data_IF_033633795418
#
_entry.id   IF_033633795418
#
_cell.length_a   1.000
_cell.length_b   1.000
_cell.length_c   1.000
_cell.angle_alpha   90.00
_cell.angle_beta   90.00
_cell.angle_gamma   90.00
#
_symmetry.space_group_name_H-M   'P 1'
#
loop_
_entity.id
_entity.type
_entity.pdbx_description
1 polymer ?
#
# COMPACT_ATOMS: atom_id res chain seq x y z
N UNK A 1 11.84 0.39 43.12
CA UNK A 1 11.23 1.86 42.12
C UNK A 1 9.79 1.42 42.02
N UNK A 2 8.84 2.18 42.38
CA UNK A 2 7.79 2.03 41.61
C UNK A 2 7.30 1.74 39.94
N UNK A 3 6.80 0.86 39.36
CA UNK A 3 6.64 0.70 38.12
C UNK A 3 6.25 2.16 37.76
N UNK A 4 6.46 2.83 36.62
CA UNK A 4 6.03 4.46 36.20
C UNK A 4 5.04 3.54 35.14
N UNK A 5 3.86 3.97 35.39
CA UNK A 5 2.49 3.56 34.55
C UNK A 5 2.87 3.95 33.24
N UNK A 6 2.45 3.24 32.42
CA UNK A 6 2.41 3.39 31.04
C UNK A 6 2.22 4.99 30.30
N UNK A 7 1.10 5.32 30.82
CA UNK A 7 0.44 6.76 30.54
C UNK A 7 1.41 7.98 31.21
N UNK A 8 2.04 8.17 32.05
CA UNK A 8 2.90 8.90 32.88
C UNK A 8 4.49 9.13 31.59
N UNK A 9 4.78 7.58 31.15
CA UNK A 9 5.73 8.23 30.60
C UNK A 9 5.51 8.87 29.09
N UNK A 10 4.49 8.50 28.66
CA UNK A 10 3.95 9.38 27.38
C UNK A 10 3.78 10.43 27.59
N UNK A 11 3.04 11.02 28.70
CA UNK A 11 2.66 12.52 28.98
C UNK A 11 3.94 12.93 28.93
N UNK A 12 4.92 12.43 29.88
CA UNK A 12 6.71 13.62 29.82
C UNK A 12 6.88 13.36 28.35
N UNK A 13 7.01 12.43 27.78
CA UNK A 13 7.56 12.16 26.37
C UNK A 13 6.49 13.37 25.52
N UNK A 14 5.37 13.25 25.55
CA UNK A 14 4.67 14.51 25.66
C UNK A 14 5.36 15.47 25.81
N UNK A 15 5.32 15.79 26.40
CA UNK A 15 5.75 17.67 27.10
C UNK A 15 7.11 18.23 26.71
N UNK A 16 8.16 17.30 26.90
CA UNK A 16 9.37 17.56 25.65
C UNK A 16 9.33 17.90 24.05
N UNK A 17 8.35 16.79 23.68
CA UNK A 17 8.44 17.12 22.24
C UNK A 17 7.38 18.06 21.76
N UNK A 18 6.05 18.52 22.63
CA UNK A 18 5.29 19.97 22.27
C UNK A 18 5.52 21.08 22.89
N UNK A 19 6.64 20.63 24.13
CA UNK A 19 6.95 22.31 24.53
C UNK A 19 8.52 22.63 24.64
N UNK A 20 9.03 21.50 24.38
CA UNK A 20 10.51 21.50 24.26
C UNK A 20 11.42 21.19 25.48
N UNK A 21 12.87 21.41 25.54
CA UNK A 21 13.67 21.38 27.01
C UNK A 21 13.45 22.47 27.50
N UNK A 22 13.68 21.62 29.19
CA UNK A 22 13.45 22.96 30.42
C UNK A 22 12.01 22.37 30.75
N UNK A 23 10.74 22.20 30.31
CA UNK A 23 9.35 21.75 30.68
C UNK A 23 9.24 20.56 31.51
N UNK A 24 9.06 20.10 32.60
CA UNK A 24 8.35 18.74 33.09
C UNK A 24 7.17 18.82 33.82
N UNK A 25 6.75 17.40 34.00
CA UNK A 25 5.70 17.32 34.90
C UNK A 25 5.94 16.24 36.16
N UNK A 26 5.20 16.85 36.71
CA UNK A 26 5.80 15.46 37.96
C UNK A 26 4.21 15.59 39.21
N UNK A 27 3.63 14.57 39.76
CA UNK A 27 2.67 14.95 40.92
C UNK A 27 2.82 14.94 41.95
N UNK A 28 2.15 16.23 42.68
CA UNK A 28 2.13 16.87 43.71
C UNK A 28 0.80 17.26 44.05
N UNK A 29 0.55 16.36 45.30
CA UNK A 29 -0.47 15.82 46.36
C UNK A 29 -1.76 15.59 45.87
N UNK A 30 -0.92 15.16 44.87
CA UNK A 30 -2.50 13.92 43.89
C UNK A 30 -2.73 14.82 42.40
N UNK A 31 -2.34 16.48 42.25
CA UNK A 31 -2.80 16.81 41.15
C UNK A 31 -1.12 16.80 40.11
N UNK A 32 -1.19 17.48 38.74
CA UNK A 32 -0.16 17.79 37.81
C UNK A 32 0.67 18.94 38.28
N UNK A 33 1.36 19.06 38.58
CA UNK A 33 2.51 20.10 38.77
C UNK A 33 3.74 20.42 37.72
N UNK A 34 3.49 21.37 36.82
CA UNK A 34 4.70 22.13 35.79
C UNK A 34 5.42 22.68 36.28
N UNK A 35 7.16 22.11 35.84
CA UNK A 35 8.14 23.13 36.25
C UNK A 35 8.72 23.19 34.58
N UNK A 36 9.42 24.59 35.06
CA UNK A 36 10.19 25.37 33.98
C UNK A 36 11.02 25.74 34.68
N UNK A 37 12.00 25.48 33.71
CA UNK A 37 13.56 25.72 33.99
C UNK A 37 15.25 24.37 34.17
N UNK A 38 16.00 25.02 34.95
CA UNK A 38 16.98 23.85 34.70
C UNK A 38 17.92 24.09 36.24
N UNK A 39 18.58 22.69 36.46
CA UNK A 39 19.08 22.91 37.56
C UNK A 39 19.62 23.92 37.96
N UNK A 40 20.90 24.19 36.67
CA UNK A 40 21.11 25.78 36.71
C UNK A 40 20.42 27.31 37.22
N UNK A 41 19.48 27.02 36.57
CA UNK A 41 18.83 28.46 36.80
C UNK A 41 17.48 27.75 37.42
N UNK A 42 17.06 27.32 38.22
CA UNK A 42 16.28 27.01 39.09
C UNK A 42 15.21 26.53 38.11
N UNK A 43 13.84 26.08 39.02
CA UNK A 43 12.52 26.01 38.45
C UNK A 43 11.54 27.10 39.67
N UNK A 44 10.61 27.19 38.13
CA UNK A 44 9.62 28.19 38.19
C UNK A 44 8.21 26.74 38.55
N UNK A 45 7.48 27.23 39.23
CA UNK A 45 6.62 25.48 38.85
C UNK A 45 5.09 26.54 39.38
N UNK A 46 3.98 25.33 38.83
CA UNK A 46 2.32 25.92 38.91
C UNK A 46 1.68 24.29 39.25
N UNK A 47 0.51 24.60 40.32
CA UNK A 47 0.12 23.22 39.98
C UNK A 47 -1.47 23.56 39.16
N UNK A 48 -1.63 22.46 38.52
CA UNK A 48 -2.91 22.69 37.28
C UNK A 48 -3.84 22.27 38.33
N UNK A 49 -5.18 22.38 37.91
CA UNK A 49 -6.48 22.11 38.48
C UNK A 49 -6.72 20.93 37.75
N UNK A 50 -5.83 19.99 37.80
CA UNK A 50 -5.67 18.29 37.14
C UNK A 50 -5.47 17.02 37.86
N UNK A 51 -5.75 16.27 38.34
CA UNK A 51 -5.40 15.18 38.87
C UNK A 51 -4.51 14.49 38.47
N UNK A 52 -3.51 13.88 38.69
CA UNK A 52 -2.57 13.19 38.64
C UNK A 52 -2.57 11.62 38.04
N UNK A 53 -3.99 11.63 36.91
CA UNK A 53 -4.63 10.35 36.30
C UNK A 53 -4.52 10.08 34.99
N UNK A 54 -4.62 9.53 34.37
CA UNK A 54 -4.87 8.84 32.86
C UNK A 54 -6.10 9.62 32.09
N UNK A 55 -6.79 9.87 32.78
CA UNK A 55 -7.96 10.54 31.85
C UNK A 55 -7.49 12.08 31.62
N UNK A 56 -7.17 12.81 32.47
CA UNK A 56 -6.82 13.98 32.57
C UNK A 56 -5.52 14.64 32.16
N UNK A 57 -4.75 13.71 31.85
CA UNK A 57 -3.35 14.38 31.65
C UNK A 57 -3.39 15.19 30.24
N UNK A 58 -4.57 14.92 29.51
CA UNK A 58 -4.53 15.12 27.76
C UNK A 58 -5.06 16.71 27.86
N UNK A 59 -5.59 16.86 28.66
CA UNK A 59 -6.54 18.46 28.93
C UNK A 59 -5.38 19.15 29.70
N UNK A 60 -4.64 18.62 30.79
CA UNK A 60 -3.75 19.47 31.10
C UNK A 60 -2.23 19.37 29.89
N UNK A 61 -2.05 18.63 29.46
CA UNK A 61 -1.29 18.87 28.12
C UNK A 61 -1.32 19.97 26.98
N UNK A 62 -2.92 20.45 26.97
CA UNK A 62 -3.41 21.18 25.94
C UNK A 62 -3.01 22.61 26.93
N UNK A 63 -3.27 22.98 27.83
CA UNK A 63 -3.03 24.21 28.67
C UNK A 63 -1.79 24.35 28.78
N UNK A 64 -1.18 23.20 28.68
CA UNK A 64 0.64 23.38 28.76
C UNK A 64 1.22 23.93 28.25
N UNK A 65 0.79 23.25 26.78
CA UNK A 65 0.81 23.93 25.12
C UNK A 65 0.72 25.02 24.54
N UNK A 66 -0.26 25.61 25.06
CA UNK A 66 -0.98 27.25 25.19
C UNK A 66 -0.04 28.02 25.77
N UNK A 67 -0.06 27.91 27.63
CA UNK A 67 0.63 28.44 28.15
C UNK A 67 2.18 28.70 27.94
N UNK A 68 2.66 27.71 27.51
CA UNK A 68 4.14 27.65 27.42
C UNK A 68 4.51 28.85 25.84
N UNK A 69 3.76 28.53 25.08
CA UNK A 69 3.60 29.36 23.97
C UNK A 69 3.81 30.95 24.16
N UNK A 70 2.68 31.21 25.21
CA UNK A 70 2.22 32.49 25.76
C UNK A 70 3.58 33.18 26.47
N UNK A 71 4.07 32.13 27.51
CA UNK A 71 5.12 32.15 27.94
C UNK A 71 6.19 32.42 27.46
N UNK A 72 6.49 31.71 26.31
CA UNK A 72 7.76 32.27 25.68
C UNK A 72 7.72 33.24 24.74
N UNK A 73 6.61 33.89 24.30
CA UNK A 73 6.39 34.75 23.85
C UNK A 73 6.43 36.26 24.43
N UNK A 74 6.00 36.25 25.90
CA UNK A 74 6.20 37.14 26.60
C UNK A 74 7.04 37.21 27.96
N UNK A 75 8.02 36.06 27.93
CA UNK A 75 8.78 35.93 29.11
C UNK A 75 9.44 36.57 30.06
N UNK A 76 10.10 38.45 29.42
CA UNK A 76 10.48 39.55 29.72
C UNK A 76 9.03 40.09 30.77
N UNK A 77 7.43 39.73 30.60
CA UNK A 77 7.13 40.79 30.90
C UNK A 77 5.68 40.40 31.95
N UNK A 78 5.65 38.33 31.84
CA UNK A 78 4.78 37.75 32.51
C UNK A 78 5.41 36.75 33.47
N UNK A 79 4.56 36.80 34.34
CA UNK A 79 4.76 35.50 35.21
C UNK A 79 4.61 34.17 34.44
N UNK A 80 5.14 33.05 35.31
CA UNK A 80 4.38 31.65 34.61
C UNK A 80 2.92 31.62 35.14
N UNK A 81 2.55 31.52 36.24
CA UNK A 81 1.09 32.06 36.40
C UNK A 81 0.13 32.77 35.65
N UNK A 82 0.57 33.81 35.47
CA UNK A 82 -0.13 34.98 34.38
C UNK A 82 -0.32 34.39 33.08
N UNK A 83 0.76 33.63 32.12
CA UNK A 83 0.55 32.80 31.57
C UNK A 83 -0.45 31.68 31.31
N UNK A 84 -0.46 30.61 32.10
CA UNK A 84 -1.87 29.59 32.15
C UNK A 84 -2.65 30.41 32.86
N UNK A 85 -2.95 31.25 33.30
CA UNK A 85 -4.21 31.98 33.75
C UNK A 85 -4.64 32.42 32.32
N UNK A 86 -4.20 33.56 31.59
CA UNK A 86 -4.69 33.82 30.15
C UNK A 86 -4.92 32.72 29.33
N UNK A 87 -4.09 31.37 29.73
CA UNK A 87 -4.28 30.54 28.69
C UNK A 87 -5.52 29.43 28.69
N UNK A 88 -5.99 29.89 29.84
CA UNK A 88 -7.21 29.05 30.94
C UNK A 88 -8.32 29.37 30.58
N UNK A 89 -8.64 31.04 29.81
CA UNK A 89 -9.56 31.94 29.28
C UNK A 89 -9.48 31.76 27.73
N UNK A 90 -8.37 31.51 27.49
CA UNK A 90 -8.38 31.18 26.22
C UNK A 90 -8.58 29.75 25.13
N UNK A 91 -8.29 29.09 26.19
CA UNK A 91 -8.63 27.45 25.65
C UNK A 91 -10.35 27.24 25.87
N UNK A 92 -10.81 27.76 25.88
CA UNK A 92 -12.56 27.43 25.71
C UNK A 92 -12.95 26.78 24.58
N UNK A 93 -12.25 27.55 23.27
CA UNK A 93 -12.63 27.72 21.98
C UNK A 93 -11.97 27.40 20.91
N UNK A 94 -10.88 26.43 21.01
CA UNK A 94 -10.71 25.57 19.67
C UNK A 94 -11.32 24.45 19.58
N UNK A 95 -12.42 24.60 18.74
CA UNK A 95 -13.27 23.85 17.68
C UNK A 95 -12.38 23.32 17.14
N UNK A 96 -12.15 22.16 17.15
CA UNK A 96 -11.38 21.66 15.78
C UNK A 96 -11.81 21.30 14.87
N UNK A 97 -11.84 22.09 13.42
CA UNK A 97 -12.66 21.52 11.95
C UNK A 97 -12.16 20.59 11.39
N UNK A 98 -12.49 19.01 11.82
CA UNK A 98 -11.95 18.14 11.28
C UNK A 98 -12.65 17.62 9.94
N UNK A 99 -13.02 18.69 8.89
CA UNK A 99 -14.12 18.75 8.21
C UNK A 99 -13.27 19.41 7.02
N UNK A 100 -12.94 20.71 7.77
CA UNK A 100 -12.00 21.65 6.89
C UNK A 100 -10.95 21.20 6.48
N UNK A 101 -10.23 20.62 7.55
CA UNK A 101 -8.89 19.78 7.57
C UNK A 101 -9.25 18.81 6.69
N UNK A 102 -9.92 17.84 6.13
CA UNK A 102 -10.21 16.98 5.75
C UNK A 102 -9.98 17.46 3.89
N UNK A 103 -10.67 18.51 4.04
CA UNK A 103 -10.63 19.34 2.73
C UNK A 103 -9.68 19.77 2.23
N UNK A 104 -9.16 20.44 3.13
CA UNK A 104 -7.97 21.04 2.51
C UNK A 104 -6.62 20.05 2.42
N UNK A 105 -6.76 18.91 3.09
CA UNK A 105 -5.52 17.61 2.77
C UNK A 105 -5.89 17.14 1.80
N UNK A 106 -7.63 17.03 1.18
CA UNK A 106 -7.45 16.54 0.14
C UNK A 106 -6.93 17.29 -1.36
N UNK A 107 -7.31 18.72 -1.25
CA UNK A 107 -7.04 19.77 -2.09
C UNK A 107 -5.62 19.50 -2.28
N UNK A 108 -4.68 19.78 -1.40
CA UNK A 108 -3.46 19.37 -1.10
C UNK A 108 -2.75 17.97 -1.75
N UNK A 109 -2.85 17.12 -1.72
CA UNK A 109 -2.80 15.95 -2.23
C UNK A 109 -3.65 15.18 -3.47
N UNK A 110 -4.10 16.17 -4.02
CA UNK A 110 -4.99 15.73 -4.81
C UNK A 110 -4.08 15.63 -6.64
N UNK A 111 -2.99 16.09 -6.88
CA UNK A 111 -1.77 15.77 -7.90
C UNK A 111 -0.61 14.60 -7.30
N UNK A 112 -0.45 14.79 -5.78
CA UNK A 112 0.07 13.27 -5.60
C UNK A 112 -0.59 12.06 -5.02
N UNK A 113 -2.13 12.09 -4.98
CA UNK A 113 -2.40 10.54 -4.78
C UNK A 113 -3.28 10.27 -5.60
N UNK A 114 -3.13 9.27 -5.95
CA UNK A 114 -3.65 8.92 -7.15
C UNK A 114 -5.29 8.51 -6.66
N UNK A 115 -6.14 8.70 -7.79
CA UNK A 115 -7.75 8.84 -7.16
C UNK A 115 -8.21 7.30 -6.56
N UNK A 116 -7.41 5.86 -7.15
CA UNK A 116 -7.72 4.43 -6.68
C UNK A 116 -6.83 4.85 -5.41
N UNK A 117 -5.79 4.90 -5.37
CA UNK A 117 -4.95 5.03 -3.92
C UNK A 117 -5.62 5.98 -3.07
N UNK A 118 -6.29 7.10 -3.31
CA UNK A 118 -7.48 7.94 -2.44
C UNK A 118 -8.66 6.93 -1.75
N UNK A 119 -9.17 6.40 -2.80
CA UNK A 119 -10.52 5.74 -2.37
C UNK A 119 -10.55 4.27 -1.32
N UNK A 120 -9.35 3.35 -1.99
CA UNK A 120 -9.17 2.55 -1.01
C UNK A 120 -7.99 2.54 0.02
N UNK A 121 -7.50 3.08 0.44
CA UNK A 121 -6.32 3.56 1.07
C UNK A 121 -6.64 5.06 2.28
N UNK A 122 -6.86 5.98 1.43
CA UNK A 122 -6.74 7.20 2.63
C UNK A 122 -8.47 7.41 3.21
N UNK A 123 -9.22 7.00 1.96
CA UNK A 123 -10.80 7.81 2.22
C UNK A 123 -11.61 6.43 3.50
N UNK A 124 -11.20 4.85 3.26
CA UNK A 124 -11.83 4.32 4.40
C UNK A 124 -11.54 5.05 6.17
N UNK A 125 -10.08 5.11 5.90
CA UNK A 125 -9.45 5.24 7.05
C UNK A 125 -9.70 7.17 7.64
N UNK A 126 -9.66 7.83 6.64
CA UNK A 126 -10.49 9.36 6.80
C UNK A 126 -12.03 9.01 7.41
N UNK A 127 -13.22 8.14 6.86
CA UNK A 127 -14.63 8.51 7.28
C UNK A 127 -14.45 7.67 8.58
N UNK A 128 -13.43 6.54 9.15
CA UNK A 128 -13.47 6.02 10.31
C UNK A 128 -12.92 7.38 11.67
N UNK A 129 -12.32 8.27 11.03
CA UNK A 129 -11.70 9.16 11.93
C UNK A 129 -12.85 10.17 12.45
N UNK A 130 -13.60 10.52 11.01
CA UNK A 130 -14.35 11.35 10.80
C UNK A 130 -15.71 11.18 11.69
N UNK A 131 -16.20 9.74 11.58
CA UNK A 131 -17.09 9.37 12.48
C UNK A 131 -17.10 9.22 13.98
N UNK A 132 -15.55 8.92 14.27
CA UNK A 132 -15.75 8.74 16.19
C UNK A 132 -15.35 10.40 16.46
N UNK A 133 -14.56 11.76 15.66
CA UNK A 133 -14.56 12.68 16.18
C UNK A 133 -15.72 13.53 16.23
N UNK A 134 -16.71 13.30 15.14
CA UNK A 134 -18.03 13.89 15.21
C UNK A 134 -18.74 13.17 15.91
N UNK A 135 -18.85 12.33 17.07
CA UNK A 135 -20.09 11.66 17.89
C UNK A 135 -19.77 12.59 19.04
N UNK A 136 -20.58 12.98 19.67
CA UNK A 136 -20.86 13.82 21.13
C UNK A 136 -20.77 12.81 22.47
N UNK A 137 -20.67 11.50 22.35
CA UNK A 137 -20.16 10.91 22.93
C UNK A 137 -19.21 9.88 23.35
N UNK A 138 -17.99 9.64 23.86
CA UNK A 138 -16.69 9.04 23.71
C UNK A 138 -15.78 9.35 22.47
N UNK A 139 -16.06 10.34 22.62
CA UNK A 139 -14.94 11.29 21.74
C UNK A 139 -13.21 10.64 22.34
N UNK A 140 -12.77 10.49 20.68
CA UNK A 140 -11.46 10.32 21.57
C UNK A 140 -10.80 11.53 21.64
N UNK A 141 -9.93 11.33 22.69
CA UNK A 141 -9.32 13.25 23.19
C UNK A 141 -7.89 12.84 22.54
N UNK A 142 -7.02 12.15 21.66
CA UNK A 142 -5.99 12.37 20.98
C UNK A 142 -5.64 10.97 20.04
N UNK A 143 -4.61 11.45 19.21
CA UNK A 143 -4.35 10.11 18.05
C UNK A 143 -4.15 8.83 18.61
N UNK A 144 -3.17 8.42 20.19
CA UNK A 144 -3.86 7.23 20.44
C UNK A 144 -5.06 6.15 20.62
N UNK A 145 -5.91 7.26 20.97
CA UNK A 145 -7.13 6.35 21.50
C UNK A 145 -7.85 6.44 20.26
N UNK A 146 -7.90 7.56 19.22
CA UNK A 146 -8.54 7.37 17.95
C UNK A 146 -7.67 5.96 17.16
N UNK A 147 -6.34 6.22 17.24
CA UNK A 147 -6.28 5.43 16.53
C UNK A 147 -6.97 3.17 16.32
N UNK A 148 -6.92 3.46 18.40
CA UNK A 148 -7.16 2.26 18.71
C UNK A 148 -8.76 1.98 18.34
N UNK A 149 -9.77 3.03 18.38
CA UNK A 149 -10.97 3.00 17.83
C UNK A 149 -11.52 2.72 16.61
N UNK A 150 -10.17 3.54 15.69
CA UNK A 150 -10.54 3.48 14.13
C UNK A 150 -10.22 2.07 13.83
N UNK A 151 -8.88 1.65 14.20
CA UNK A 151 -8.30 0.76 13.93
C UNK A 151 -8.64 -1.07 14.24
N UNK A 152 -9.71 -1.15 15.49
CA UNK A 152 -10.49 -2.48 15.93
C UNK A 152 -11.95 -2.07 16.08
N UNK A 153 -12.34 -1.37 15.95
CA UNK A 153 -13.74 -1.19 16.37
C UNK A 153 -14.80 -0.81 15.63
N UNK A 154 -13.99 0.49 14.08
CA UNK A 154 -14.70 1.14 13.44
C UNK A 154 -15.07 -0.42 12.22
N UNK A 155 -16.69 -0.18 12.15
CA UNK A 155 -17.53 -0.96 11.28
C UNK A 155 -17.38 -0.29 9.77
N UNK A 156 -16.64 -1.08 9.03
CA UNK A 156 -16.87 -0.65 7.16
C UNK A 156 -17.58 -1.32 6.71
N UNK A 157 -18.30 -0.95 5.39
CA UNK A 157 -18.94 -1.69 4.89
C UNK A 157 -20.14 -2.61 5.50
N UNK A 158 -20.64 -3.41 4.27
CA UNK A 158 -22.41 -4.24 5.16
C UNK A 158 -21.97 -5.24 5.76
N UNK A 159 -21.09 -5.74 6.31
CA UNK A 159 -20.74 -7.07 6.92
C UNK A 159 -20.69 -6.16 8.28
N UNK A 160 -21.43 -6.47 9.17
CA UNK A 160 -21.68 -6.13 10.85
C UNK A 160 -20.85 -6.74 11.74
N UNK A 161 -20.20 -7.94 11.30
CA UNK A 161 -19.21 -8.76 11.73
C UNK A 161 -18.09 -8.36 11.82
N UNK A 162 -17.43 -7.44 10.71
CA UNK A 162 -16.35 -7.43 10.32
C UNK A 162 -15.70 -5.70 10.89
N UNK A 163 -15.39 -6.13 11.81
CA UNK A 163 -14.90 -4.09 12.66
C UNK A 163 -13.31 -4.66 12.78
N UNK A 164 -13.31 -3.17 12.90
CA UNK A 164 -11.52 -2.43 12.50
C UNK A 164 -10.73 -3.13 11.16
N UNK A 165 -9.32 -3.38 11.72
CA UNK A 165 -8.89 -3.85 10.40
C UNK A 165 -7.89 -5.39 11.50
N UNK A 166 -7.48 -6.23 11.08
CA UNK A 166 -7.10 -7.01 11.74
C UNK A 166 -5.28 -6.66 11.49
N UNK A 167 -5.00 -7.24 12.78
CA UNK A 167 -3.22 -7.20 13.04
C UNK A 167 -2.99 -8.44 11.99
N UNK A 168 -1.26 -7.52 12.14
CA UNK A 168 -0.48 -8.64 10.67
C UNK A 168 -1.19 -8.35 9.48
N UNK A 169 -2.05 -7.59 9.20
CA UNK A 169 -2.36 -7.51 7.86
C UNK A 169 -1.84 -6.60 7.27
N UNK A 170 -1.82 -6.78 5.37
CA UNK A 170 -1.33 -5.58 4.45
C UNK A 170 -2.40 -4.63 4.53
N UNK A 171 -3.64 -4.58 4.54
CA UNK A 171 -4.95 -3.36 5.05
C UNK A 171 -4.94 -2.62 6.43
N UNK A 172 -4.47 -2.97 7.53
CA UNK A 172 -4.01 -2.19 8.28
C UNK A 172 -2.74 -1.39 8.29
N UNK A 173 -1.86 -2.15 7.81
CA UNK A 173 -0.63 -1.56 7.22
C UNK A 173 -0.92 -0.19 6.43
N UNK A 174 -1.58 -0.49 5.08
CA UNK A 174 -2.02 0.55 4.63
C UNK A 174 -2.97 1.62 5.03
N UNK A 175 -3.94 1.23 6.13
CA UNK A 175 -4.74 1.96 6.88
C UNK A 175 -4.03 2.99 7.61
N UNK A 176 -3.00 2.38 8.40
CA UNK A 176 -2.19 2.87 9.42
C UNK A 176 -1.23 3.99 8.68
N UNK A 177 -0.16 3.65 7.67
CA UNK A 177 0.09 4.90 7.01
C UNK A 177 -0.76 6.21 6.12
N UNK A 178 -2.04 5.86 6.14
CA UNK A 178 -2.78 7.18 5.77
C UNK A 178 -3.47 7.44 6.80
N UNK A 179 -3.78 7.49 8.19
CA UNK A 179 -4.25 7.58 9.59
C UNK A 179 -2.57 8.57 9.66
N UNK A 180 -1.48 7.71 9.78
CA UNK A 180 -0.15 8.84 10.20
C UNK A 180 -0.62 9.87 9.31
N UNK A 181 -0.12 9.74 7.86
CA UNK A 181 -0.31 11.36 7.13
C UNK A 181 -1.48 11.88 6.79
N UNK A 182 -2.53 11.96 7.12
CA UNK A 182 -3.44 12.53 7.51
C UNK A 182 -2.98 13.60 9.27
N UNK A 183 -3.06 12.52 10.05
CA UNK A 183 -3.05 13.08 11.47
C UNK A 183 -1.47 14.06 11.15
N UNK A 184 -0.48 13.90 11.14
CA UNK A 184 0.68 14.72 11.21
C UNK A 184 0.17 15.64 10.22
N UNK A 185 0.09 15.57 9.18
CA UNK A 185 -0.75 16.97 8.33
C UNK A 185 -1.55 17.45 8.91
N UNK A 186 -2.32 17.50 9.69
CA UNK A 186 -3.92 18.15 10.70
C UNK A 186 -2.37 19.09 11.65
N UNK A 187 -2.02 18.15 12.25
CA UNK A 187 -0.61 19.00 13.12
C UNK A 187 0.30 19.58 12.19
N UNK A 188 0.18 19.40 11.41
CA UNK A 188 1.58 20.64 10.62
C UNK A 188 0.87 21.57 9.95
N UNK A 189 -0.28 21.32 9.48
CA UNK A 189 -0.77 22.68 8.46
C UNK A 189 -2.28 22.98 8.89
N UNK A 190 -2.70 22.29 10.06
CA UNK A 190 -3.79 22.64 10.44
C UNK A 190 -3.84 23.46 11.63
N UNK A 191 -2.97 23.70 12.37
CA UNK A 191 -2.81 23.81 13.45
C UNK A 191 -3.70 23.12 14.99
N UNK A 192 -3.77 21.99 14.09
CA UNK A 192 -4.26 20.57 15.35
C UNK A 192 -2.84 20.82 16.52
N UNK A 193 -3.07 20.09 17.69
CA UNK A 193 -2.40 20.24 19.11
C UNK A 193 -1.64 19.04 18.94
N UNK A 194 -0.60 18.97 19.13
CA UNK A 194 0.38 18.16 19.21
C UNK A 194 0.31 16.45 19.66
N UNK A 195 -0.75 16.51 20.58
CA UNK A 195 -1.38 15.19 20.98
C UNK A 195 -1.99 14.71 20.08
N UNK A 196 -2.72 14.99 18.66
CA UNK A 196 -3.55 14.56 17.76
C UNK A 196 -2.48 13.72 17.26
N UNK A 197 -0.44 13.97 17.01
CA UNK A 197 -0.22 13.22 16.42
C UNK A 197 -0.60 11.36 16.81
N UNK A 198 0.29 10.97 15.30
CA UNK A 198 -0.23 9.48 15.64
C UNK A 198 0.79 8.69 16.26
N UNK A 199 0.65 7.59 17.07
CA UNK A 199 1.39 6.66 18.04
C UNK A 199 2.23 6.76 17.96
N UNK A 200 3.51 6.15 17.99
CA UNK A 200 4.35 5.66 18.25
C UNK A 200 4.21 3.96 18.42
N UNK A 201 4.14 3.27 16.75
CA UNK A 201 3.91 1.70 16.65
C UNK A 201 4.54 1.02 17.20
N UNK A 202 4.22 -0.08 17.98
CA UNK A 202 5.44 -1.01 18.28
C UNK A 202 5.72 -1.85 16.81
N UNK A 203 6.41 -2.94 17.14
CA UNK A 203 6.99 -3.96 16.05
C UNK A 203 5.21 -4.68 15.56
N UNK A 204 4.96 -4.89 16.52
CA UNK A 204 3.50 -5.65 16.18
C UNK A 204 2.53 -5.22 15.51
N UNK A 205 2.52 -4.29 15.58
CA UNK A 205 1.85 -3.26 14.57
C UNK A 205 1.92 -2.92 12.98
N UNK A 206 3.58 -2.72 13.39
CA UNK A 206 4.20 -2.28 11.84
C UNK A 206 4.38 -3.90 11.11
N UNK A 207 4.86 -5.05 11.89
CA UNK A 207 4.96 -6.07 11.09
C UNK A 207 3.38 -6.46 10.39
N UNK A 208 3.96 -6.82 8.95
CA UNK A 208 3.21 -7.64 8.49
C UNK A 208 3.18 -9.66 8.67
N UNK A 209 2.50 -10.15 8.89
CA UNK A 209 2.77 -11.42 9.42
C UNK A 209 1.65 -12.68 8.40
N UNK A 210 0.63 -11.65 7.68
CA UNK A 210 0.30 -12.76 6.58
C UNK A 210 0.57 -12.97 5.77
N UNK A 211 1.01 -13.91 5.24
CA UNK A 211 1.65 -14.73 4.19
C UNK A 211 1.56 -14.03 3.04
N UNK A 212 2.19 -13.57 2.13
CA UNK A 212 2.22 -13.45 0.60
C UNK A 212 1.30 -14.66 -0.19
N UNK A 213 0.05 -14.70 -0.64
CA UNK A 213 -0.27 -15.74 -1.01
C UNK A 213 0.68 -15.63 -3.00
N UNK A 214 1.58 -17.04 -3.05
CA UNK A 214 2.00 -17.17 -4.19
C UNK A 214 1.34 -16.88 -5.53
N UNK A 215 1.77 -15.84 -6.72
CA UNK A 215 0.79 -16.14 -7.37
C UNK A 215 1.27 -17.27 -8.67
N UNK A 216 -0.28 -17.61 -9.27
CA UNK A 216 0.04 -18.71 -9.51
C UNK A 216 0.71 -18.50 -11.42
N UNK A 217 1.45 -19.02 -11.91
CA UNK A 217 1.29 -19.18 -13.72
C UNK A 217 0.56 -20.29 -14.24
N UNK A 218 -0.40 -19.80 -14.96
CA UNK A 218 -1.05 -20.37 -16.10
C UNK A 218 -0.06 -21.26 -16.76
N UNK A 219 -1.05 -22.87 -17.03
CA UNK A 219 -0.18 -23.47 -18.15
C UNK A 219 -0.96 -23.38 -19.11
N UNK A 220 -0.31 -23.49 -20.33
CA UNK A 220 -0.58 -23.34 -21.55
C UNK A 220 -2.08 -23.64 -21.96
N UNK A 221 -2.29 -25.07 -21.77
CA UNK A 221 -3.39 -25.59 -21.63
C UNK A 221 -4.35 -25.29 -20.43
N UNK A 222 -4.30 -24.79 -20.12
CA UNK A 222 -5.08 -24.17 -19.33
C UNK A 222 -5.60 -22.24 -19.98
N UNK A 223 -4.72 -21.58 -20.94
CA UNK A 223 -4.79 -20.33 -21.55
C UNK A 223 -5.62 -21.11 -22.54
N UNK A 224 -5.32 -22.04 -23.24
CA UNK A 224 -6.28 -22.98 -24.26
C UNK A 224 -7.92 -22.98 -24.50
N UNK A 225 -8.07 -23.50 -23.25
CA UNK A 225 -9.42 -23.95 -22.18
C UNK A 225 -9.92 -22.62 -22.19
N UNK A 226 -9.08 -21.63 -21.78
CA UNK A 226 -9.98 -20.73 -21.04
C UNK A 226 -10.55 -19.60 -22.38
N UNK A 227 -9.61 -19.62 -23.60
CA UNK A 227 -9.75 -18.39 -24.87
C UNK A 227 -10.72 -19.69 -25.95
N UNK A 228 -10.98 -20.68 -25.53
CA UNK A 228 -12.29 -21.60 -26.36
C UNK A 228 -13.52 -21.06 -25.54
N UNK A 229 -13.39 -20.94 -24.58
CA UNK A 229 -14.68 -21.02 -23.47
C UNK A 229 -15.47 -19.07 -23.86
N UNK A 230 -14.57 -18.68 -24.38
CA UNK A 230 -15.28 -17.01 -24.64
C UNK A 230 -16.42 -17.34 -25.22
N UNK A 231 -17.93 -16.54 -25.10
CA UNK A 231 -18.92 -16.29 -25.91
C UNK A 231 -18.45 -15.94 -27.08
N UNK A 232 -19.46 -16.38 -28.18
CA UNK A 232 -19.21 -16.13 -29.64
C UNK A 232 -20.02 -14.91 -29.85
N UNK A 233 -19.62 -13.53 -29.30
CA UNK A 233 -19.97 -12.04 -29.30
C UNK A 233 -19.14 -11.12 -29.28
N UNK A 234 -19.63 -9.81 -30.05
CA UNK A 234 -18.89 -8.73 -30.23
C UNK A 234 -17.91 -7.81 -28.79
N UNK A 235 -19.15 -8.29 -28.04
CA UNK A 235 -18.10 -8.03 -26.77
C UNK A 235 -17.54 -8.85 -25.98
N UNK A 236 -17.90 -10.52 -25.91
CA UNK A 236 -16.82 -11.18 -25.48
C UNK A 236 -15.45 -11.39 -26.24
N UNK A 237 -15.46 -11.25 -27.85
CA UNK A 237 -14.17 -10.93 -28.78
C UNK A 237 -13.29 -9.72 -28.37
N UNK A 238 -13.52 -8.62 -28.02
CA UNK A 238 -12.97 -8.30 -27.39
C UNK A 238 -12.00 -8.31 -26.21
N UNK A 239 -12.78 -8.90 -25.23
CA UNK A 239 -11.77 -9.73 -23.75
C UNK A 239 -11.47 -10.77 -24.38
N UNK A 240 -11.88 -11.60 -25.23
CA UNK A 240 -10.89 -12.73 -25.95
C UNK A 240 -9.41 -11.95 -26.17
N UNK A 241 -9.27 -11.33 -27.55
CA UNK A 241 -8.55 -10.45 -27.79
C UNK A 241 -7.43 -9.91 -26.53
N UNK A 242 -7.86 -9.28 -25.62
CA UNK A 242 -7.34 -8.96 -24.50
C UNK A 242 -6.36 -9.53 -23.60
N UNK A 243 -7.38 -10.62 -23.52
CA UNK A 243 -6.77 -12.15 -22.75
C UNK A 243 -5.98 -12.90 -23.52
N UNK A 244 -5.65 -13.01 -24.80
CA UNK A 244 -4.97 -13.50 -25.83
C UNK A 244 -3.16 -12.49 -25.49
N UNK A 245 -3.62 -10.83 -25.83
CA UNK A 245 -2.30 -10.20 -25.87
C UNK A 245 -2.00 -10.83 -24.64
N UNK A 246 -2.53 -10.52 -23.10
CA UNK A 246 -1.73 -10.48 -21.47
C UNK A 246 -1.30 -11.89 -21.67
N UNK A 247 -1.82 -12.85 -22.12
CA UNK A 247 -1.34 -14.28 -22.04
C UNK A 247 0.41 -14.37 -23.17
N UNK A 248 0.39 -13.92 -24.15
CA UNK A 248 1.35 -13.62 -25.41
C UNK A 248 2.40 -13.26 -24.89
N UNK A 249 2.48 -11.64 -24.56
CA UNK A 249 3.12 -10.60 -23.96
C UNK A 249 3.20 -10.62 -23.06
N UNK A 250 2.64 -11.19 -21.39
CA UNK A 250 3.11 -10.78 -20.44
C UNK A 250 2.66 -9.30 -20.05
N UNK A 251 1.35 -8.87 -20.71
CA UNK A 251 1.11 -8.06 -20.06
C UNK A 251 0.41 -7.36 -18.48
N UNK A 252 0.60 -6.51 -18.36
CA UNK A 252 -0.12 -6.17 -17.01
C UNK A 252 -1.47 -5.18 -17.63
N UNK A 253 -2.56 -6.34 -17.16
CA UNK A 253 -4.01 -5.63 -17.35
C UNK A 253 -4.03 -3.91 -17.67
N UNK A 254 -3.16 -3.56 -17.18
CA UNK A 254 -3.83 -2.00 -17.36
C UNK A 254 -2.84 -1.70 -18.67
N UNK A 255 -1.45 -2.61 -19.60
CA UNK A 255 -0.87 -2.01 -20.02
C UNK A 255 -1.44 -2.15 -21.20
N UNK A 256 -3.23 -2.79 -21.73
CA UNK A 256 -3.85 -3.05 -22.79
C UNK A 256 -4.26 -1.44 -23.18
N UNK A 257 -4.05 -0.19 -22.30
CA UNK A 257 -4.69 0.58 -22.95
C UNK A 257 -3.27 1.63 -23.38
N UNK A 258 -2.10 1.37 -23.15
CA UNK A 258 -0.92 1.61 -23.57
C UNK A 258 -0.17 1.11 -25.05
N UNK A 259 -0.60 0.29 -25.18
CA UNK A 259 -0.47 0.12 -26.43
C UNK A 259 -0.12 0.64 -27.78
N UNK A 260 1.06 0.55 -28.78
CA UNK A 260 1.61 1.22 -29.84
C UNK A 260 2.01 0.79 -30.31
N UNK A 261 1.64 0.83 -31.56
CA UNK A 261 3.32 0.01 -33.04
C UNK A 261 3.67 1.07 -32.84
N UNK A 262 5.00 0.65 -33.67
CA UNK A 262 6.18 1.11 -33.82
C UNK A 262 6.83 0.37 -35.80
N UNK A 263 8.25 1.62 -36.01
CA UNK A 263 9.01 0.72 -36.78
C UNK A 263 8.12 0.32 -38.07
N UNK A 264 6.82 1.13 -38.81
CA UNK A 264 5.72 1.15 -39.85
C UNK A 264 4.99 -0.63 -39.04
N UNK A 265 4.57 -0.42 -38.04
CA UNK A 265 3.82 -1.38 -37.54
C UNK A 265 4.72 -2.87 -37.02
N UNK A 266 5.72 -2.97 -37.76
CA UNK A 266 6.46 -3.89 -37.33
C UNK A 266 6.85 -4.41 -35.25
N UNK A 267 6.66 -3.59 -35.18
CA UNK A 267 6.95 -4.18 -33.23
C UNK A 267 5.69 -3.10 -32.51
N UNK A 268 5.25 -4.26 -31.70
CA UNK A 268 4.27 -3.71 -30.79
C UNK A 268 4.74 -3.58 -29.34
N UNK A 269 4.77 -2.01 -28.66
CA UNK A 269 5.09 -1.35 -27.71
C UNK A 269 4.50 -1.13 -26.74
N UNK A 270 4.48 -0.91 -25.11
CA UNK A 270 3.53 -0.53 -24.33
C UNK A 270 4.67 0.49 -23.90
N UNK A 271 3.66 1.72 -24.22
CA UNK A 271 4.08 3.33 -23.10
C UNK A 271 3.58 3.35 -22.03
N UNK A 272 2.85 2.40 -20.95
CA UNK A 272 2.86 2.32 -19.57
C UNK A 272 3.85 2.60 -18.89
N UNK A 273 4.05 3.45 -18.22
CA UNK A 273 5.19 3.80 -16.85
C UNK A 273 4.38 3.57 -15.85
N UNK A 274 4.54 2.77 -14.45
CA UNK A 274 4.22 2.91 -13.35
C UNK A 274 5.05 3.89 -12.41
N UNK A 275 4.15 4.64 -11.77
CA UNK A 275 4.12 5.88 -11.01
C UNK A 275 5.97 6.13 -10.56
N UNK A 276 6.60 5.01 -9.78
CA UNK A 276 7.75 5.01 -9.37
C UNK A 276 9.08 4.30 -10.54
N UNK A 277 8.56 4.07 -11.71
CA UNK A 277 9.55 3.24 -12.48
C UNK A 277 10.21 4.63 -13.38
N UNK A 278 11.52 4.02 -13.07
CA UNK A 278 12.29 4.53 -13.87
C UNK A 278 12.27 4.18 -15.69
N UNK A 279 11.52 3.12 -15.83
CA UNK A 279 11.41 2.57 -17.11
C UNK A 279 9.93 3.27 -17.79
N UNK A 280 10.69 4.01 -18.98
CA UNK A 280 9.37 4.42 -19.99
C UNK A 280 9.24 3.66 -20.88
N UNK A 281 8.48 2.83 -20.93
CA UNK A 281 7.53 1.98 -22.26
C UNK A 281 8.98 0.88 -22.33
N UNK A 282 8.07 0.14 -22.86
CA UNK A 282 9.02 -1.44 -23.66
C UNK A 282 8.66 -2.16 -24.72
N UNK A 283 9.50 -2.39 -25.58
CA UNK A 283 8.94 -3.39 -26.87
C UNK A 283 8.53 -4.57 -26.17
N UNK A 284 7.72 -5.33 -26.78
CA UNK A 284 6.61 -6.70 -26.40
C UNK A 284 7.47 -7.25 -27.11
N UNK A 285 7.64 -8.61 -26.58
CA UNK A 285 7.93 -9.86 -27.38
C UNK A 285 7.29 -11.07 -26.87
N UNK A 286 7.09 -11.60 -27.95
CA UNK A 286 5.75 -12.47 -27.82
C UNK A 286 6.02 -13.89 -27.17
N UNK A 287 5.97 -14.71 -26.53
CA UNK A 287 5.77 -15.93 -25.69
C UNK A 287 4.85 -16.87 -26.16
N UNK A 288 4.54 -17.36 -27.48
CA UNK A 288 3.10 -18.19 -27.82
C UNK A 288 3.00 -19.36 -26.88
N UNK A 289 1.63 -19.55 -26.61
CA UNK A 289 1.04 -20.38 -26.14
C UNK A 289 1.00 -21.61 -27.10
N UNK A 290 1.13 -22.71 -26.15
CA UNK A 290 1.51 -24.44 -27.04
C UNK A 290 0.19 -25.27 -26.55
N UNK A 291 -0.35 -25.44 -27.43
CA UNK A 291 -1.06 -26.54 -27.42
C UNK A 291 -0.35 -28.31 -26.96
N UNK A 292 -0.92 -29.40 -26.99
CA UNK A 292 -0.29 -30.47 -26.32
C UNK A 292 0.81 -30.92 -27.21
N UNK A 293 0.82 -30.63 -28.55
CA UNK A 293 2.02 -31.33 -29.81
C UNK A 293 3.75 -30.35 -29.61
N UNK A 294 2.79 -29.02 -29.02
CA UNK A 294 4.34 -28.12 -28.50
C UNK A 294 4.11 -26.92 -29.81
N UNK A 295 2.88 -27.02 -30.33
CA UNK A 295 2.56 -26.28 -31.60
C UNK A 295 2.09 -24.99 -31.02
N UNK A 296 2.60 -23.31 -31.88
CA UNK A 296 1.20 -22.30 -31.57
C UNK A 296 0.33 -22.64 -31.44
N UNK A 297 -1.08 -22.13 -30.77
CA UNK A 297 -2.32 -22.09 -31.16
C UNK A 297 -2.32 -21.31 -32.40
N UNK A 298 -2.79 -21.20 -33.46
CA UNK A 298 -3.18 -20.27 -34.52
C UNK A 298 -3.77 -18.85 -33.95
N UNK A 299 -4.10 -18.20 -33.18
CA UNK A 299 -4.81 -17.03 -32.22
C UNK A 299 -3.70 -16.49 -32.24
N UNK A 300 -2.24 -17.29 -31.82
CA UNK A 300 -1.06 -16.52 -31.27
C UNK A 300 -0.14 -16.17 -32.43
N UNK A 301 -0.42 -16.51 -33.80
CA UNK A 301 0.51 -15.94 -35.06
C UNK A 301 -0.21 -14.49 -35.72
N UNK A 302 -0.85 -14.50 -35.39
CA UNK A 302 -1.97 -13.69 -35.79
C UNK A 302 -2.37 -12.38 -35.03
N UNK A 303 -1.91 -12.30 -33.41
CA UNK A 303 -2.30 -11.28 -32.40
C UNK A 303 -1.73 -10.01 -33.06
N UNK A 304 -0.45 -9.89 -33.52
CA UNK A 304 0.07 -8.76 -34.30
C UNK A 304 -0.39 -8.02 -35.29
N UNK A 305 -0.95 -9.08 -36.39
CA UNK A 305 -1.74 -8.53 -37.24
C UNK A 305 -3.13 -7.88 -36.90
N UNK A 306 -3.57 -8.46 -36.37
CA UNK A 306 -4.96 -8.35 -35.78
C UNK A 306 -5.01 -7.09 -35.10
N UNK A 307 -3.91 -6.87 -34.34
CA UNK A 307 -3.24 -5.47 -33.86
C UNK A 307 -3.55 -4.45 -34.66
N UNK A 308 -2.44 -4.49 -35.45
CA UNK A 308 -2.23 -3.89 -36.55
C UNK A 308 -3.47 -3.31 -37.86
N UNK A 309 -4.54 -4.23 -38.02
CA UNK A 309 -5.23 -4.05 -39.01
C UNK A 309 -6.51 -3.11 -37.71
N UNK A 310 -6.25 -3.04 -36.42
CA UNK A 310 -7.26 -2.22 -35.98
C UNK A 310 -8.24 -3.35 -34.86
N UNK A 311 -7.83 -4.18 -35.00
CA UNK A 311 -8.97 -4.97 -34.00
C UNK A 311 -9.44 -4.65 -32.72
N UNK A 312 -10.26 -4.10 -32.37
CA UNK A 312 -11.26 -3.38 -31.26
C UNK A 312 -10.43 -4.30 -29.36
N UNK A 313 -10.14 -3.11 -28.57
CA UNK A 313 -9.83 -3.92 -26.92
C UNK A 313 -10.71 -3.34 -26.76
N UNK A 314 -11.16 -3.89 -25.42
CA UNK A 314 -12.29 -3.10 -24.26
C UNK A 314 -11.96 -2.25 -23.83
N UNK A 315 -12.89 -1.17 -23.55
CA UNK A 315 -12.42 0.17 -22.83
C UNK A 315 -11.99 -0.36 -21.07
N UNK A 316 -11.12 0.47 -21.28
CA UNK A 316 -10.32 0.26 -19.68
C UNK A 316 -10.68 1.42 -19.35
N UNK A 317 -10.92 2.00 -18.10
CA UNK A 317 -10.30 3.13 -17.51
C UNK A 317 -9.12 3.01 -16.71
N UNK A 318 -8.57 4.20 -16.21
CA UNK A 318 -7.05 4.40 -16.19
C UNK A 318 -7.30 3.56 -14.53
N UNK A 319 -6.20 2.58 -14.16
CA UNK A 319 -6.05 2.05 -13.05
C UNK A 319 -7.21 1.00 -12.98
N UNK A 320 -7.77 0.92 -13.65
CA UNK A 320 -9.07 -0.29 -13.90
C UNK A 320 -8.64 -1.72 -14.25
N UNK A 321 -7.44 -2.37 -15.00
CA UNK A 321 -7.36 -2.54 -15.85
C UNK A 321 -7.19 -4.21 -15.32
N UNK A 322 -7.02 -4.29 -14.10
CA UNK A 322 -7.03 -5.44 -13.64
C UNK A 322 -8.58 -6.09 -13.11
N UNK A 323 -9.39 -4.97 -12.03
CA UNK A 323 -10.30 -5.11 -11.74
C UNK A 323 -11.58 -5.59 -12.80
N UNK A 324 -11.11 -4.56 -14.29
CA UNK A 324 -11.78 -4.96 -15.19
C UNK A 324 -11.44 -6.54 -15.92
N UNK A 325 -10.25 -6.71 -16.24
CA UNK A 325 -10.28 -7.59 -16.78
C UNK A 325 -10.47 -9.11 -15.74
N UNK A 326 -10.20 -8.80 -14.41
CA UNK A 326 -11.02 -10.06 -13.08
C UNK A 326 -12.40 -9.99 -13.20
N UNK A 327 -12.89 -9.39 -13.00
CA UNK A 327 -14.40 -9.00 -13.48
C UNK A 327 -14.83 -10.02 -14.69
N UNK A 328 -14.52 -9.48 -15.74
CA UNK A 328 -14.96 -10.14 -17.38
C UNK A 328 -14.60 -11.63 -16.69
N UNK A 329 -13.56 -12.21 -16.42
CA UNK A 329 -13.31 -13.41 -15.94
C UNK A 329 -14.37 -14.29 -15.36
N UNK A 330 -14.61 -13.83 -13.79
CA UNK A 330 -15.46 -14.20 -13.20
C UNK A 330 -16.75 -13.96 -13.08
N UNK A 331 -17.24 -13.25 -13.10
CA UNK A 331 -18.65 -12.94 -14.18
C UNK A 331 -19.42 -12.84 -15.21
N UNK A 332 -18.48 -13.62 -16.08
CA UNK A 332 -18.99 -12.95 -18.05
C UNK A 332 -18.53 -14.05 -18.06
N UNK A 333 -18.89 -14.82 -19.46
CA UNK A 333 -17.88 -15.60 -20.65
C UNK A 333 -16.45 -15.30 -20.32
N UNK A 334 -15.70 -16.26 -19.98
CA UNK A 334 -15.53 -17.22 -19.50
C UNK A 334 -15.12 -18.19 -17.98
N UNK A 335 -16.50 -17.33 -17.25
CA UNK A 335 -16.21 -18.02 -15.74
C UNK A 335 -16.30 -19.20 -15.38
N UNK A 336 -17.27 -20.19 -15.81
CA UNK A 336 -16.41 -21.64 -15.21
C UNK A 336 -15.32 -21.95 -15.31
N UNK A 337 -14.64 -21.64 -16.45
CA UNK A 337 -13.62 -22.39 -16.71
C UNK A 337 -12.17 -21.56 -15.68
N UNK A 338 -12.38 -20.37 -15.63
CA UNK A 338 -11.55 -19.33 -14.73
C UNK A 338 -11.84 -20.25 -13.73
N UNK A 339 -12.98 -20.13 -13.11
CA UNK A 339 -13.14 -20.81 -11.57
C UNK A 339 -12.67 -21.93 -11.56
N UNK A 340 -12.22 -22.55 -12.42
CA UNK A 340 -11.76 -24.29 -11.80
C UNK A 340 -10.38 -23.94 -12.00
N UNK A 341 -9.69 -23.30 -12.81
CA UNK A 341 -8.39 -22.75 -13.10
C UNK A 341 -7.90 -22.11 -11.53
N UNK A 342 -8.86 -21.63 -11.05
CA UNK A 342 -8.70 -20.58 -9.49
C UNK A 342 -8.89 -21.86 -8.94
N UNK A 343 -9.27 -22.45 -8.74
CA UNK A 343 -9.33 -23.68 -7.86
C UNK A 343 -7.88 -24.56 -8.03
N UNK A 344 -8.11 -25.43 -9.09
CA UNK A 344 -6.45 -25.47 -9.46
C UNK A 344 -5.38 -25.55 -8.67
N UNK A 345 -5.23 -23.67 -8.83
CA UNK A 345 -4.13 -22.70 -8.47
C UNK A 345 -4.82 -22.60 -6.58
N UNK A 346 -5.23 -23.02 -5.71
CA UNK A 346 -5.86 -23.07 -4.43
C UNK A 346 -5.13 -24.19 -4.45
N UNK A 347 -5.52 -25.36 -4.96
CA UNK A 347 -5.04 -26.60 -4.34
C UNK A 347 -3.39 -26.71 -4.48
N UNK A 348 -2.90 -25.87 -5.10
CA UNK A 348 -1.36 -26.03 -5.24
C UNK A 348 -0.86 -24.65 -4.14
N UNK A 349 -1.70 -24.17 -3.37
CA UNK A 349 -1.17 -23.01 -2.28
C UNK A 349 -1.02 -21.49 -3.15
N UNK A 350 -1.34 -21.95 -4.07
CA UNK A 350 -1.08 -20.35 -4.95
C UNK A 350 -2.45 -20.06 -5.24
N UNK A 351 -2.18 -18.61 -5.92
CA UNK A 351 -3.48 -17.52 -6.38
C UNK A 351 -3.72 -17.12 -7.52
N UNK A 352 -4.93 -17.50 -8.20
CA UNK A 352 -5.05 -17.33 -9.69
C UNK A 352 -5.36 -15.75 -9.73
N UNK A 353 -5.07 -14.98 -10.36
CA UNK A 353 -5.34 -13.28 -10.89
C UNK A 353 -5.55 -13.03 -12.07
N UNK A 354 -5.61 -12.18 -12.49
CA UNK A 354 -5.27 -11.59 -14.08
C UNK A 354 -3.77 -11.50 -13.96
N UNK A 355 -3.44 -11.70 -12.93
CA UNK A 355 -1.59 -11.95 -13.00
C UNK A 355 -1.03 -12.75 -13.71
N UNK A 356 -1.92 -13.83 -13.30
CA UNK A 356 -1.43 -14.79 -13.76
C UNK A 356 -1.18 -15.66 -15.04
N UNK A 357 -1.27 -14.54 -15.84
CA UNK A 357 -0.86 -14.38 -17.60
C UNK A 357 0.53 -14.26 -17.26
N UNK A 358 0.51 -13.09 -16.65
CA UNK A 358 2.05 -12.48 -16.30
C UNK A 358 3.34 -13.50 -15.26
N UNK A 359 2.93 -13.95 -14.79
CA UNK A 359 3.53 -15.20 -14.11
C UNK A 359 3.67 -16.36 -14.76
N UNK A 360 2.79 -16.73 -15.71
CA UNK A 360 2.95 -17.54 -16.37
C UNK A 360 3.97 -17.33 -18.18
N UNK A 361 4.35 -16.11 -18.34
CA UNK A 361 5.13 -15.26 -19.49
C UNK A 361 6.74 -15.40 -18.93
N UNK A 362 6.45 -15.22 -17.28
CA UNK A 362 7.94 -15.04 -16.36
C UNK A 362 8.36 -16.52 -16.73
N UNK A 363 7.71 -17.88 -15.77
CA UNK A 363 7.66 -18.59 -15.84
C UNK A 363 7.97 -19.29 -16.84
N UNK A 364 7.57 -19.34 -18.47
CA UNK A 364 7.73 -19.46 -19.71
C UNK A 364 9.21 -19.45 -20.35
N UNK A 365 9.07 -18.07 -20.18
CA UNK A 365 10.95 -17.18 -20.14
C UNK A 365 11.78 -17.77 -19.77
N UNK A 366 11.54 -17.96 -18.25
CA UNK A 366 13.00 -18.32 -17.28
C UNK A 366 13.21 -20.03 -18.25
N UNK A 367 12.03 -21.15 -18.49
CA UNK A 367 12.02 -22.14 -18.65
C UNK A 367 12.10 -23.04 -20.34
N UNK A 368 11.77 -21.69 -21.07
CA UNK A 368 12.27 -22.21 -22.67
C UNK A 368 12.88 -21.79 -22.91
N UNK A 369 13.30 -23.11 -23.71
CA UNK A 369 15.39 -22.98 -24.25
C UNK A 369 15.12 -22.09 -25.55
N UNK A 370 15.99 -21.23 -25.97
CA UNK A 370 16.07 -20.65 -27.22
C UNK A 370 16.47 -21.34 -28.34
N UNK A 371 16.40 -21.04 -29.54
CA UNK A 371 17.10 -21.72 -30.84
C UNK A 371 18.37 -21.63 -30.50
N UNK A 372 18.90 -21.55 -29.85
CA UNK A 372 20.86 -21.71 -29.69
C UNK A 372 20.99 -22.88 -28.09
N UNK A 373 19.73 -23.26 -27.59
CA UNK A 373 20.07 -24.34 -26.65
C UNK A 373 20.62 -23.63 -25.46
N UNK A 374 19.95 -21.84 -24.94
CA UNK A 374 20.40 -21.87 -24.18
C UNK A 374 19.11 -20.85 -23.66
N UNK A 375 19.56 -20.71 -21.80
CA UNK A 375 17.76 -19.81 -21.24
C UNK A 375 18.69 -18.30 -21.30
N UNK A 376 17.21 -17.79 -20.90
CA UNK A 376 17.43 -16.21 -21.26
C UNK A 376 17.59 -16.25 -19.58
N UNK A 377 18.97 -15.02 -19.81
CA UNK A 377 19.73 -13.92 -18.59
C UNK A 377 17.97 -13.53 -17.62
N UNK A 378 17.95 -13.57 -16.15
CA UNK A 378 17.06 -12.97 -15.65
C UNK A 378 17.14 -11.61 -15.69
N UNK A 379 18.12 -11.16 -16.24
CA UNK A 379 17.95 -9.29 -16.81
C UNK A 379 17.49 -9.19 -18.33
N UNK A 380 17.44 -10.25 -19.35
CA UNK A 380 16.98 -10.13 -19.80
C UNK A 380 15.34 -10.15 -20.21
N UNK A 381 15.10 -11.13 -19.09
CA UNK A 381 13.12 -11.06 -19.09
C UNK A 381 13.12 -10.46 -18.32
N UNK A 382 13.77 -9.22 -17.36
CA UNK A 382 13.59 -8.62 -16.53
C UNK A 382 13.24 -7.00 -17.69
N UNK A 383 14.21 -6.53 -18.80
CA UNK A 383 13.80 -5.58 -19.56
C UNK A 383 12.71 -5.96 -20.27
N UNK A 384 12.91 -7.31 -20.87
CA UNK A 384 11.20 -7.47 -21.59
C UNK A 384 10.08 -7.64 -20.63
N UNK A 385 9.61 -7.50 -19.33
CA UNK A 385 9.00 -7.51 -18.57
C UNK A 385 8.89 -5.87 -18.07
N UNK A 386 9.74 -4.71 -18.16
CA UNK A 386 9.58 -3.68 -18.16
C UNK A 386 9.76 -4.00 -16.48
N UNK A 387 10.61 -4.39 -15.83
CA UNK A 387 11.16 -4.92 -14.44
C UNK A 387 12.43 -4.24 -14.14
N UNK A 388 12.99 -3.40 -13.00
CA UNK A 388 14.37 -3.64 -12.69
C UNK A 388 14.75 -5.28 -12.27
N UNK A 389 15.96 -5.12 -12.03
CA UNK A 389 16.16 -7.35 -12.08
C UNK A 389 16.10 -6.94 -10.72
N UNK A 390 16.27 -6.41 -9.87
CA UNK A 390 16.03 -6.43 -8.02
C UNK A 390 14.38 -6.88 -7.98
N UNK A 391 13.59 -6.04 -8.39
CA UNK A 391 12.05 -6.16 -8.42
C UNK A 391 11.59 -8.05 -9.43
N UNK A 392 12.28 -7.71 -10.70
CA UNK A 392 12.07 -9.44 -11.23
C UNK A 392 12.42 -10.39 -10.17
N UNK A 393 13.98 -10.49 -9.43
CA UNK A 393 14.39 -11.34 -8.79
C UNK A 393 13.40 -11.57 -7.40
N UNK A 394 12.97 -10.93 -6.76
CA UNK A 394 12.11 -10.72 -5.82
C UNK A 394 10.45 -11.85 -6.02
N UNK A 395 10.46 -11.34 -7.50
CA UNK A 395 8.61 -11.31 -7.78
C UNK A 395 9.00 -13.20 -8.26
N UNK A 396 9.96 -13.62 -9.08
CA UNK A 396 10.04 -14.72 -10.51
C UNK A 396 11.85 -15.54 -9.66
N UNK A 397 12.53 -15.27 -9.11
CA UNK A 397 13.34 -16.28 -8.74
C UNK A 397 13.27 -17.42 -8.73
N UNK A 398 11.67 -17.65 -7.92
CA UNK A 398 11.44 -18.82 -7.61
C UNK A 398 11.58 -20.42 -9.15
N UNK A 399 11.29 -19.41 -10.22
CA UNK A 399 11.44 -20.16 -11.52
C UNK A 399 12.28 -20.40 -12.17
N UNK A 400 13.59 -20.28 -11.45
CA UNK A 400 15.00 -20.53 -11.86
C UNK A 400 15.44 -21.80 -11.43
N UNK A 401 15.08 -22.76 -11.25
CA UNK A 401 15.54 -23.91 -10.03
C UNK A 401 15.86 -24.85 -11.10
N UNK A 402 15.13 -25.06 -12.39
CA UNK A 402 16.32 -25.97 -13.41
C UNK A 402 16.86 -25.31 -14.22
N UNK A 403 17.03 -24.14 -13.99
CA UNK A 403 18.51 -23.49 -14.78
C UNK A 403 19.47 -23.91 -14.27
N UNK A 404 19.79 -23.79 -12.53
CA UNK A 404 20.40 -24.26 -11.68
C UNK A 404 20.91 -25.43 -11.85
N UNK A 405 20.37 -26.37 -11.72
CA UNK A 405 20.42 -27.83 -12.00
C UNK A 405 21.11 -28.48 -13.53
N UNK A 406 20.69 -27.79 -14.42
CA UNK A 406 21.03 -28.18 -15.39
C UNK A 406 22.52 -27.41 -16.00
N UNK A 407 22.74 -26.52 -15.12
CA UNK A 407 24.12 -25.66 -14.78
C UNK A 407 25.08 -26.60 -14.25
N UNK A 408 25.03 -26.87 -13.45
CA UNK A 408 25.59 -27.87 -12.46
C UNK A 408 25.96 -29.44 -13.01
N UNK A 409 24.45 -30.24 -13.44
CA UNK A 409 24.95 -31.28 -14.87
C UNK A 409 25.84 -31.46 -15.65
N UNK A 410 26.12 -29.68 -16.54
CA UNK A 410 26.54 -29.42 -17.81
C UNK A 410 27.89 -29.33 -16.93
N UNK A 411 28.49 -28.94 -15.60
CA UNK A 411 30.01 -28.60 -15.54
C UNK A 411 30.30 -30.21 -15.53
N UNK A 412 29.51 -31.20 -14.86
CA UNK A 412 29.81 -32.35 -14.25
C UNK A 412 30.12 -33.19 -15.51
N UNK A 413 29.70 -33.04 -16.75
CA UNK A 413 29.67 -33.71 -17.96
C UNK A 413 30.81 -33.81 -18.89
N UNK A 414 31.37 -32.32 -18.13
CA UNK A 414 32.29 -31.95 -19.24
C UNK A 414 33.83 -31.90 -18.09
N UNK A 415 34.12 -32.73 -17.27
CA UNK A 415 35.16 -33.31 -17.04
C UNK A 415 36.26 -33.67 -18.10
N UNK A 416 37.24 -32.16 -18.30
CA UNK A 416 38.47 -33.15 -19.32
C UNK A 416 38.98 -34.59 -19.00
N UNK A 417 39.59 -35.11 -20.48
CA UNK A 417 39.64 -36.05 -20.13
C UNK A 417 41.23 -35.57 -20.17
N UNK A 418 41.85 -36.39 -18.93
CA UNK A 418 43.55 -35.87 -18.95
C UNK A 418 43.83 -36.81 -20.07
N UNK A 419 44.28 -36.46 -20.70
CA UNK A 419 45.11 -37.27 -21.78
C UNK A 419 46.51 -37.44 -21.32
N UNK A 420 46.74 -38.41 -20.40
CA UNK A 420 47.75 -38.95 -20.09
C UNK A 420 48.96 -39.08 -21.20
#
# INVERSE_FOLDING_TARGET
>A
MAETNSWEKVFRRAIKVSVGTGWTVQPDRGNIRVLYGTKATGFLSINLPYKWQEDQWVEALKLIETAAGTYENYKSNISLKAAFDISQKTSSKFELNWDKALENYRNSNKHTIQENTWKRKHLPVIKAILFYVNRSKARPQNGKRLWDKVSNEYQHGKNLEKKGWPKGTTMRRHMRLAFNRFLNWCVEREDFPSYWRPPVFNKSEEEVTTEKRVGYPLTDSQIGRLIDSFADNEYAAKWQFATQLCAVYGLRPEELRYLVLKNNKKELWTTYKKSNSKINGRRLFPLFVLDIDGNPFDWCLTLHQRYAAGELLPQISKGQGADRLGKQLRDRSPKNVWLSICKEAEIEGQECTPYSFRHRYAYVAHNRINKNGTYRSPKQIADAMGHDLETHLKSYSRFNTKELENAFDSLNKKSPQVVG
#
